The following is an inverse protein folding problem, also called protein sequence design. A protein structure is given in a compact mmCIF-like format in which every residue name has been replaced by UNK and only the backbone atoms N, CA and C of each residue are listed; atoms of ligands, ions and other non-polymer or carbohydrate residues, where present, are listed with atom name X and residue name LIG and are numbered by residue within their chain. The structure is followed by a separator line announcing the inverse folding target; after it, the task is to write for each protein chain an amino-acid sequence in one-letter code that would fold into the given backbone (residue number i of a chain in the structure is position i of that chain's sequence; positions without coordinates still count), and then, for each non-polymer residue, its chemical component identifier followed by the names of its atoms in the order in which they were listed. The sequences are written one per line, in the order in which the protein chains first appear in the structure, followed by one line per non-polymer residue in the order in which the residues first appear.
data_IF_138450406071
#
_entry.id   IF_138450406071
#
_cell.length_a   1.000
_cell.length_b   1.000
_cell.length_c   1.000
_cell.angle_alpha   90.00
_cell.angle_beta   90.00
_cell.angle_gamma   90.00
#
_symmetry.space_group_name_H-M   'P 1'
#
loop_
_entity.id
_entity.type
_entity.pdbx_description
1 polymer ?
#
# COMPACT_ATOMS: atom_id res chain seq x y z
N UNK A 1 -6.20 12.95 -10.49
CA UNK A 1 -6.83 11.97 -10.99
C UNK A 1 -8.39 11.83 -11.82
N UNK A 2 -8.13 11.20 -12.64
CA UNK A 2 -9.33 11.03 -13.42
C UNK A 2 -10.71 10.21 -12.65
N UNK A 3 -11.70 11.01 -12.94
CA UNK A 3 -12.87 10.06 -11.89
C UNK A 3 -14.06 9.33 -12.73
N UNK A 4 -14.94 8.60 -12.58
CA UNK A 4 -15.79 8.04 -13.47
C UNK A 4 -16.97 8.67 -12.59
N UNK A 5 -17.69 9.31 -12.57
CA UNK A 5 -19.03 10.22 -12.55
C UNK A 5 -20.12 9.69 -13.38
N UNK A 6 -21.35 9.79 -12.56
CA UNK A 6 -22.56 9.93 -13.09
C UNK A 6 -23.20 10.48 -13.94
N UNK A 7 -24.20 9.98 -14.50
CA UNK A 7 -24.30 11.53 -15.87
C UNK A 7 -25.30 12.21 -15.12
N UNK A 8 -25.32 13.73 -15.21
CA UNK A 8 -26.32 14.81 -14.80
C UNK A 8 -26.79 14.54 -13.04
N UNK A 9 -25.90 14.13 -12.64
CA UNK A 9 -25.76 13.73 -10.87
C UNK A 9 -24.57 14.91 -10.24
N UNK A 10 -25.33 15.55 -9.48
CA UNK A 10 -24.31 16.80 -8.30
C UNK A 10 -23.37 15.62 -7.29
N UNK A 11 -23.51 14.51 -7.41
CA UNK A 11 -22.40 13.27 -6.57
C UNK A 11 -21.32 12.81 -7.00
N UNK A 12 -20.28 12.43 -5.66
CA UNK A 12 -18.99 12.36 -5.89
C UNK A 12 -18.74 11.45 -6.75
N UNK A 13 -17.84 11.32 -7.55
CA UNK A 13 -17.28 10.85 -8.38
C UNK A 13 -15.72 9.41 -8.08
N UNK A 14 -15.96 8.63 -8.64
CA UNK A 14 -15.09 7.52 -7.96
C UNK A 14 -13.49 7.70 -8.55
N UNK A 15 -11.98 7.84 -7.97
CA UNK A 15 -11.25 8.04 -8.11
C UNK A 15 -10.85 6.37 -9.36
N UNK A 16 -11.25 5.69 -8.54
CA UNK A 16 -10.77 4.26 -9.69
C UNK A 16 -11.61 3.69 -10.62
N UNK A 17 -11.19 2.90 -11.69
CA UNK A 17 -11.98 2.22 -12.58
C UNK A 17 -12.37 0.85 -12.28
N UNK A 18 -11.85 0.21 -11.18
CA UNK A 18 -12.24 -0.92 -10.41
C UNK A 18 -12.67 -0.82 -8.94
N UNK A 19 -14.12 -1.86 -8.42
CA UNK A 19 -13.60 -1.40 -7.13
C UNK A 19 -14.88 -2.93 -6.88
N UNK A 20 -14.56 -3.41 -5.49
CA UNK A 20 -15.72 -4.02 -5.19
C UNK A 20 -16.97 -2.92 -4.28
N UNK A 21 -17.94 -3.58 -4.60
CA UNK A 21 -19.58 -2.51 -4.16
C UNK A 21 -19.87 -1.49 -5.27
N UNK A 22 -20.39 -0.11 -4.91
CA UNK A 22 -20.16 0.40 -5.96
C UNK A 22 -21.67 -0.02 -7.24
N UNK A 23 -22.52 -0.16 -7.05
CA UNK A 23 -23.22 -1.29 -7.35
C UNK A 23 -23.59 -0.37 -8.32
N UNK A 24 -24.34 1.06 -8.19
CA UNK A 24 -25.06 2.02 -9.08
C UNK A 24 -24.05 2.04 -10.09
N UNK A 25 -22.69 2.48 -9.47
CA UNK A 25 -21.70 2.90 -11.03
C UNK A 25 -21.09 1.72 -11.49
N UNK A 26 -21.68 0.36 -11.15
CA UNK A 26 -21.08 -0.34 -12.23
C UNK A 26 -21.76 -0.41 -13.88
N UNK A 27 -22.78 0.56 -13.76
CA UNK A 27 -23.34 0.62 -15.06
C UNK A 27 -23.04 1.49 -15.96
N UNK A 28 -21.77 2.34 -14.92
CA UNK A 28 -21.26 3.50 -15.81
C UNK A 28 -19.70 3.33 -15.40
N UNK A 29 -19.19 1.54 -16.30
CA UNK A 29 -18.06 1.74 -16.72
C UNK A 29 -16.84 0.94 -15.28
N UNK A 30 -17.79 0.85 -13.51
CA UNK A 30 -17.16 0.20 -12.76
C UNK A 30 -16.94 -1.15 -12.95
N UNK A 31 -15.80 -1.69 -13.02
CA UNK A 31 -15.97 -3.44 -12.76
C UNK A 31 -14.79 -3.98 -11.35
N UNK A 32 -15.28 -5.43 -11.32
CA UNK A 32 -14.74 -5.62 -10.01
C UNK A 32 -13.69 -6.95 -10.12
N UNK A 33 -13.71 -6.99 -11.35
CA UNK A 33 -12.24 -8.22 -11.93
C UNK A 33 -11.20 -7.55 -11.74
N UNK A 34 -10.27 -8.08 -10.65
CA UNK A 34 -9.04 -7.80 -10.38
C UNK A 34 -8.38 -7.70 -11.38
N UNK A 35 -6.80 -7.20 -11.38
CA UNK A 35 -6.13 -7.59 -12.23
C UNK A 35 -5.05 -8.98 -11.49
N UNK A 36 -4.28 -10.26 -12.36
CA UNK A 36 -3.87 -11.01 -11.68
C UNK A 36 -2.32 -11.04 -12.26
N UNK A 37 -1.55 -11.13 -11.08
CA UNK A 37 -0.44 -11.54 -12.05
C UNK A 37 0.13 -12.66 -10.83
N UNK A 38 1.24 -13.34 -10.94
CA UNK A 38 2.11 -14.33 -10.94
C UNK A 38 3.65 -14.12 -10.30
N UNK A 39 4.46 -14.26 -9.54
CA UNK A 39 5.97 -14.57 -9.27
C UNK A 39 6.33 -15.28 -8.75
N UNK A 40 7.27 -15.92 -9.06
CA UNK A 40 7.80 -17.42 -8.22
C UNK A 40 8.94 -16.46 -7.61
N UNK A 41 8.64 -16.77 -6.15
CA UNK A 41 9.59 -16.37 -5.37
C UNK A 41 11.36 -16.77 -5.48
N UNK A 42 12.26 -15.91 -4.86
CA UNK A 42 13.37 -16.42 -4.95
C UNK A 42 14.27 -15.97 -4.01
N UNK A 43 15.47 -16.32 -3.66
CA UNK A 43 16.17 -15.85 -2.30
C UNK A 43 16.49 -14.55 -2.37
N UNK A 44 15.93 -13.74 -3.47
CA UNK A 44 16.67 -12.48 -3.32
C UNK A 44 15.62 -11.41 -3.31
N UNK A 45 14.38 -12.35 -3.19
CA UNK A 45 13.16 -11.80 -2.45
C UNK A 45 13.07 -11.90 -1.39
N UNK A 46 13.06 -11.02 -0.89
CA UNK A 46 13.34 -10.29 0.80
C UNK A 46 12.35 -10.03 1.49
N UNK A 47 11.25 -9.42 0.59
CA UNK A 47 9.83 -8.92 1.28
C UNK A 47 8.86 -7.93 0.49
N UNK A 48 7.57 -8.46 0.96
CA UNK A 48 6.70 -7.80 -0.34
C UNK A 48 6.19 -6.47 0.72
N UNK A 49 5.73 -5.31 0.31
CA UNK A 49 4.67 -4.35 1.09
C UNK A 49 3.68 -4.04 0.17
N UNK A 50 2.64 -4.28 0.68
CA UNK A 50 1.29 -3.59 0.72
C UNK A 50 0.60 -2.52 1.16
N UNK A 51 -0.12 -1.66 0.72
CA UNK A 51 -0.10 -0.95 1.12
C UNK A 51 -1.07 0.73 0.30
N UNK A 52 -2.08 1.22 0.94
CA UNK A 52 -3.14 2.13 0.41
C UNK A 52 -2.76 3.36 -0.13
N UNK A 53 -3.37 3.95 -1.28
CA UNK A 53 -2.90 4.77 -1.35
C UNK A 53 -2.32 6.07 -0.69
N UNK A 54 -3.03 6.08 0.40
CA UNK A 54 -2.43 7.18 1.31
C UNK A 54 -1.01 7.02 1.62
N UNK A 55 0.03 5.78 1.46
CA UNK A 55 1.27 5.91 1.09
C UNK A 55 2.07 5.95 0.12
N UNK A 56 0.89 5.69 -0.80
CA UNK A 56 1.86 5.57 -2.56
C UNK A 56 1.62 7.29 -3.09
N UNK A 57 0.94 7.89 -2.57
CA UNK A 57 0.49 9.17 -3.05
C UNK A 57 1.38 10.31 -2.64
N UNK A 58 2.29 9.70 -1.30
CA UNK A 58 3.02 10.67 -1.19
C UNK A 58 4.85 9.87 -0.55
N UNK A 59 4.81 8.43 -1.38
CA UNK A 59 6.32 8.15 -0.66
C UNK A 59 6.64 7.70 -2.35
N UNK A 60 8.00 7.32 -2.64
CA UNK A 60 8.18 6.31 -4.02
C UNK A 60 8.28 4.63 -3.47
N UNK A 61 8.61 3.99 -3.85
CA UNK A 61 9.18 2.50 -3.79
C UNK A 61 10.32 2.49 -2.91
N UNK A 62 11.13 3.55 -3.61
CA UNK A 62 12.83 3.27 -2.79
C UNK A 62 12.54 4.07 -1.53
N UNK A 63 11.92 4.73 -1.29
CA UNK A 63 11.46 5.38 0.19
C UNK A 63 11.23 4.30 0.85
N UNK A 64 9.91 3.67 0.70
CA UNK A 64 8.60 2.50 1.33
C UNK A 64 10.38 1.66 1.40
N UNK A 65 10.97 1.07 0.56
CA UNK A 65 11.84 0.01 0.50
C UNK A 65 12.93 0.41 1.55
N UNK A 66 13.28 1.98 1.54
CA UNK A 66 14.35 2.26 2.49
C UNK A 66 13.92 2.66 3.79
N UNK A 67 12.76 2.48 3.91
CA UNK A 67 12.01 2.89 5.62
C UNK A 67 11.93 1.60 6.16
N UNK A 68 11.34 0.20 5.25
CA UNK A 68 11.55 -0.91 5.82
C UNK A 68 12.74 -1.78 5.94
N UNK A 69 13.83 -1.35 5.38
CA UNK A 69 15.03 -1.97 5.67
C UNK A 69 16.08 -1.00 6.53
N UNK A 70 15.46 0.31 6.89
CA UNK A 70 16.39 0.79 8.20
C UNK A 70 15.22 0.80 9.47
N UNK A 71 14.26 0.27 9.50
CA UNK A 71 13.61 -0.26 10.25
C UNK A 71 14.23 -1.41 11.37
N UNK A 72 13.72 -1.31 12.93
CA UNK A 72 14.51 -1.95 14.04
C UNK A 72 14.44 -3.43 14.03
N UNK A 73 13.21 -3.59 13.21
CA UNK A 73 12.65 -5.49 13.93
C UNK A 73 12.07 -5.25 12.46
N UNK A 74 10.95 -6.49 12.01
CA UNK A 74 10.24 -6.93 10.95
C UNK A 74 8.40 -5.84 12.15
N UNK A 75 8.33 -5.81 12.84
CA UNK A 75 7.12 -5.32 13.91
C UNK A 75 7.51 -3.63 13.55
N UNK A 76 8.36 -3.78 13.73
CA UNK A 76 8.21 -1.63 12.96
C UNK A 76 8.11 -1.63 12.22
N UNK A 77 8.83 -2.36 10.92
CA UNK A 77 8.83 -1.70 9.46
C UNK A 77 7.47 -1.00 9.00
N UNK A 78 6.62 -1.72 9.00
CA UNK A 78 5.17 -1.35 9.06
C UNK A 78 4.81 0.39 9.38
N UNK A 79 5.65 0.15 11.17
CA UNK A 79 5.31 1.36 11.58
C UNK A 79 6.49 2.80 10.61
N UNK A 80 7.79 2.31 10.51
CA UNK A 80 8.34 3.22 10.06
C UNK A 80 7.65 3.74 8.60
N UNK A 81 7.26 2.79 7.88
CA UNK A 81 6.22 3.09 6.73
C UNK A 81 5.41 4.68 7.02
N UNK A 82 4.39 4.20 7.72
CA UNK A 82 2.96 5.18 8.09
C UNK A 82 3.69 6.04 8.83
N UNK A 83 5.00 6.21 9.27
CA UNK A 83 5.83 7.27 10.05
C UNK A 83 6.19 8.21 9.34
N UNK A 84 7.06 8.04 8.04
CA UNK A 84 7.33 8.62 6.80
C UNK A 84 6.61 9.04 6.37
N UNK A 85 5.08 8.06 5.61
CA UNK A 85 4.07 8.40 4.99
C UNK A 85 3.51 10.08 5.18
N UNK A 86 3.08 10.07 6.70
CA UNK A 86 2.60 11.39 7.65
C UNK A 86 3.65 12.20 7.51
N UNK A 87 4.79 12.10 7.84
CA UNK A 87 6.19 13.16 7.58
C UNK A 87 5.57 13.90 5.81
N UNK A 88 5.82 12.88 4.85
CA UNK A 88 5.73 13.32 3.74
C UNK A 88 3.94 13.90 3.25
N UNK A 89 3.21 13.80 3.91
CA UNK A 89 1.92 14.47 3.89
C UNK A 89 2.00 15.79 4.68
N UNK A 90 2.49 16.24 5.20
CA UNK A 90 2.82 17.46 6.25
C UNK A 90 3.62 18.21 5.17
N UNK A 91 4.91 17.74 5.03
CA UNK A 91 5.81 18.05 4.15
C UNK A 91 4.87 18.78 2.46
N UNK A 92 4.71 18.24 1.78
CA UNK A 92 4.09 18.09 0.58
C UNK A 92 2.77 18.88 0.59
N UNK A 93 1.86 18.54 1.29
CA UNK A 93 0.59 19.23 1.33
C UNK A 93 0.08 19.67 2.87
N UNK A 94 0.54 20.53 3.46
CA UNK A 94 0.13 21.16 4.72
C UNK A 94 -0.59 21.55 4.94
N UNK A 95 -1.33 21.71 4.43
CA UNK A 95 -2.88 22.50 4.50
C UNK A 95 -3.93 21.20 4.12
N UNK A 96 -3.37 20.03 3.85
CA UNK A 96 -4.50 18.84 3.22
C UNK A 96 -4.38 18.11 4.70
N UNK A 97 -5.64 16.98 4.81
CA UNK A 97 -5.99 16.44 6.12
C UNK A 97 -4.51 15.10 5.36
N UNK A 98 -4.38 14.38 6.27
CA UNK A 98 -3.65 13.11 6.03
C UNK A 98 -4.46 12.24 6.10
N UNK A 99 -4.08 11.43 4.60
CA UNK A 99 -5.07 10.33 4.75
C UNK A 99 -5.21 8.74 5.43
N UNK A 100 -6.44 8.18 4.85
CA UNK A 100 -5.81 6.81 5.93
C UNK A 100 -4.47 6.03 5.08
N UNK A 101 -3.64 5.77 6.27
CA UNK A 101 -2.62 5.03 5.89
C UNK A 101 -2.70 3.77 6.21
N UNK A 102 -2.78 2.87 5.55
CA UNK A 102 -2.50 0.82 5.60
C UNK A 102 -1.56 0.56 5.31
N UNK A 103 -0.23 -0.46 5.73
CA UNK A 103 0.55 -1.03 5.19
C UNK A 103 0.53 -2.49 5.67
N UNK A 104 1.15 -3.34 5.02
CA UNK A 104 1.51 -5.04 5.60
C UNK A 104 2.55 -4.82 4.88
N UNK A 105 4.02 -5.35 5.84
CA UNK A 105 5.01 -6.02 5.65
C UNK A 105 5.27 -7.20 5.77
N UNK A 106 5.97 -8.00 4.74
CA UNK A 106 5.22 -9.52 4.72
C UNK A 106 7.03 -9.89 4.58
N UNK A 107 7.30 -10.12 5.37
CA UNK A 107 8.87 -10.24 5.42
C UNK A 107 9.21 -12.20 4.73
N UNK A 108 9.51 -12.54 3.60
CA UNK A 108 9.57 -14.19 3.19
C UNK A 108 11.02 -14.89 2.80
N UNK A 109 12.07 -14.21 3.79
CA UNK A 109 13.06 -14.82 4.76
C UNK A 109 12.63 -15.28 6.23
N UNK A 110 12.50 -16.51 6.19
CA UNK A 110 12.68 -16.81 7.69
C UNK A 110 14.04 -16.77 8.57
N UNK A 111 14.33 -16.31 9.48
CA UNK A 111 15.42 -16.69 10.27
C UNK A 111 15.82 -17.91 10.45
N UNK A 112 16.94 -18.86 9.84
CA UNK A 112 17.14 -20.01 10.17
C UNK A 112 17.27 -20.07 12.15
N UNK A 113 16.20 -20.50 12.68
CA UNK A 113 16.78 -20.75 14.01
C UNK A 113 17.13 -21.39 14.82
N UNK A 114 18.66 -21.08 14.96
CA UNK A 114 19.70 -22.09 15.12
C UNK A 114 19.13 -23.65 16.39
N UNK A 115 18.07 -24.23 15.78
CA UNK A 115 17.70 -25.45 16.63
C UNK A 115 19.23 -26.28 16.69
N UNK A 116 20.33 -25.33 17.56
CA UNK A 116 21.73 -26.52 17.43
C UNK A 116 21.62 -26.04 19.06
N UNK A 117 20.83 -26.26 20.04
CA UNK A 117 21.12 -25.67 21.25
C UNK A 117 21.65 -27.88 21.48
N UNK A 118 22.97 -27.80 22.10
CA UNK A 118 24.05 -28.45 22.72
C UNK A 118 23.30 -30.05 22.81
N UNK A 119 23.83 -31.00 21.86
CA UNK A 119 24.36 -32.49 22.41
C UNK A 119 25.38 -32.49 23.32
#
# INVERSE_FOLDING_TARGET
IPRVWFPNEDVPGLAMSRAFGDFDMKHYGIIVTPDVSQHHLTPNDHFVVLASDGVWDVLSNEEVVSAVWSAKSKEEAAKAVIQEAHAAWKRKFPKSKVDDCSVVCLFLQEESSNIVASS
#
